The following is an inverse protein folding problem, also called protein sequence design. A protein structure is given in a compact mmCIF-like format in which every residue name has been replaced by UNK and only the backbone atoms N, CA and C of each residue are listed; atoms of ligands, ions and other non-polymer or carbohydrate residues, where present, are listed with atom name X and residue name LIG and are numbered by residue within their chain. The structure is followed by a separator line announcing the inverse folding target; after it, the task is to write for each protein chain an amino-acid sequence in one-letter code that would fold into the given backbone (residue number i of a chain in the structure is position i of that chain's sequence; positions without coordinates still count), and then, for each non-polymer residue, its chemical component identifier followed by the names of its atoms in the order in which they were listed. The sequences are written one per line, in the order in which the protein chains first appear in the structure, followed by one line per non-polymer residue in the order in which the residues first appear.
data_IF_573699540294
#
_entry.id   IF_573699540294
#
_cell.length_a   1.000
_cell.length_b   1.000
_cell.length_c   1.000
_cell.angle_alpha   90.00
_cell.angle_beta   90.00
_cell.angle_gamma   90.00
#
_symmetry.space_group_name_H-M   'P 1'
#
loop_
_entity.id
_entity.type
_entity.pdbx_description
1 polymer ?
#
# COMPACT_ATOMS: atom_id res chain seq x y z
N UNK A 1 -14.31 -13.63 -11.69
CA UNK A 1 -14.16 -12.17 -10.34
C UNK A 1 -13.85 -11.32 -10.71
N UNK A 2 -14.64 -9.96 -11.19
CA UNK A 2 -14.39 -8.73 -11.95
C UNK A 2 -12.94 -7.64 -11.65
N UNK A 3 -12.65 -7.90 -10.22
CA UNK A 3 -11.32 -7.42 -9.50
C UNK A 3 -10.26 -7.78 -9.63
N UNK A 4 -10.03 -9.20 -10.38
CA UNK A 4 -9.27 -9.92 -10.37
C UNK A 4 -8.48 -9.13 -11.86
N UNK A 5 -6.78 -8.78 -11.64
CA UNK A 5 -6.26 -8.30 -12.99
C UNK A 5 -6.14 -9.40 -14.25
N UNK A 6 -6.94 -9.00 -14.97
CA UNK A 6 -7.14 -9.53 -16.50
C UNK A 6 -5.65 -10.62 -17.36
N UNK A 7 -5.45 -11.75 -17.38
CA UNK A 7 -4.37 -12.19 -17.63
C UNK A 7 -3.00 -11.57 -18.11
N UNK A 8 -3.13 -10.64 -19.10
CA UNK A 8 -2.70 -9.88 -20.05
C UNK A 8 -1.93 -9.05 -18.91
N UNK A 9 -2.46 -8.37 -18.17
CA UNK A 9 -1.66 -7.77 -17.08
C UNK A 9 -1.29 -7.98 -15.78
N UNK A 10 -0.93 -9.28 -15.96
CA UNK A 10 -0.24 -9.97 -14.52
C UNK A 10 1.09 -9.93 -14.76
N UNK A 11 1.57 -8.98 -15.24
CA UNK A 11 2.92 -8.86 -15.58
C UNK A 11 3.49 -7.61 -14.45
N UNK A 12 4.56 -7.66 -14.17
CA UNK A 12 5.43 -6.71 -13.80
C UNK A 12 5.06 -5.06 -14.45
N UNK A 13 5.15 -5.04 -16.28
CA UNK A 13 5.00 -4.14 -17.16
C UNK A 13 3.73 -3.10 -16.51
N UNK A 14 2.15 -3.69 -16.32
CA UNK A 14 1.13 -2.72 -15.58
C UNK A 14 2.14 -1.53 -14.81
N UNK A 15 2.91 -1.92 -13.74
CA UNK A 15 3.50 -0.69 -13.12
C UNK A 15 4.01 0.64 -14.39
N UNK A 16 4.77 0.04 -15.11
CA UNK A 16 5.10 1.35 -15.75
C UNK A 16 4.20 2.12 -16.37
N UNK A 17 2.97 1.83 -16.57
CA UNK A 17 1.67 2.76 -16.87
C UNK A 17 0.70 3.33 -15.66
N UNK A 18 0.78 4.72 -16.00
CA UNK A 18 0.46 5.06 -14.89
C UNK A 18 0.34 5.23 -13.22
N UNK A 19 -0.22 5.43 -12.45
CA UNK A 19 -0.02 5.87 -11.35
C UNK A 19 -0.89 4.49 -10.18
N UNK A 20 -0.19 4.04 -9.31
CA UNK A 20 -0.07 2.90 -8.68
C UNK A 20 -0.12 3.24 -7.30
N UNK A 21 -1.03 2.46 -6.48
CA UNK A 21 -0.78 2.97 -4.91
C UNK A 21 -0.61 1.48 -4.57
N UNK A 22 0.19 0.49 -3.59
CA UNK A 22 0.05 -0.49 -3.16
C UNK A 22 -0.14 0.01 -1.24
N UNK A 23 -1.09 -0.60 -0.69
CA UNK A 23 -1.83 -0.60 0.44
C UNK A 23 -1.42 -1.74 1.53
N UNK A 24 -1.34 -1.60 2.49
CA UNK A 24 -0.99 -3.13 3.44
C UNK A 24 -1.64 -2.25 5.03
N UNK A 25 -2.20 -3.30 5.47
CA UNK A 25 -2.28 -2.42 7.25
C UNK A 25 -1.50 -3.85 8.15
N UNK A 26 -0.61 -3.66 9.09
CA UNK A 26 -0.06 -4.41 10.11
C UNK A 26 -0.38 -4.29 10.96
N UNK A 27 -0.26 -5.37 12.22
CA UNK A 27 -0.82 -5.30 13.30
C UNK A 27 0.41 -4.20 14.24
N UNK A 28 0.32 -2.92 14.88
CA UNK A 28 0.92 -2.46 15.34
C UNK A 28 1.11 -2.32 17.21
N UNK A 29 0.42 -3.84 17.68
CA UNK A 29 0.82 -4.56 18.63
C UNK A 29 -0.82 -3.64 20.15
N UNK A 30 -1.45 -3.92 20.82
CA UNK A 30 -2.31 -3.83 21.73
C UNK A 30 -3.66 -3.32 21.04
N UNK A 31 -3.35 -4.44 20.20
CA UNK A 31 -5.11 -4.01 19.59
C UNK A 31 -5.10 -2.79 18.22
N UNK A 32 -4.03 -2.36 17.87
CA UNK A 32 -3.96 -1.26 17.21
C UNK A 32 -3.31 -1.35 15.73
N UNK A 33 -3.37 -1.01 14.95
CA UNK A 33 -3.32 -1.15 12.90
C UNK A 33 -2.49 0.42 12.60
N UNK A 34 -1.57 -0.14 11.75
CA UNK A 34 -0.94 0.69 10.99
C UNK A 34 -0.89 0.63 9.77
N UNK A 35 -1.44 1.16 8.67
CA UNK A 35 -1.40 1.23 7.37
C UNK A 35 -0.54 2.36 6.60
N UNK A 36 0.08 1.44 5.22
CA UNK A 36 0.67 2.06 4.50
C UNK A 36 0.70 2.02 3.11
N UNK A 37 0.89 2.99 2.27
CA UNK A 37 1.03 3.39 1.09
C UNK A 37 2.23 3.30 0.18
N UNK A 38 2.83 2.95 -1.06
CA UNK A 38 3.07 2.80 -1.52
C UNK A 38 2.85 3.36 -2.90
N UNK A 39 3.35 4.19 -2.75
CA UNK A 39 2.90 4.91 -4.51
C UNK A 39 4.06 5.06 -5.63
N UNK A 40 3.58 4.40 -6.62
CA UNK A 40 4.68 3.70 -7.93
C UNK A 40 3.97 5.07 -9.03
N UNK A 41 5.02 5.31 -9.83
CA UNK A 41 4.39 5.91 -11.27
C UNK A 41 5.46 5.10 -12.10
N UNK A 42 5.32 4.81 -13.47
CA UNK A 42 5.73 4.20 -14.11
C UNK A 42 6.96 3.98 -13.96
N UNK A 43 6.82 2.86 -13.27
CA UNK A 43 7.47 1.64 -13.05
C UNK A 43 8.98 2.45 -11.36
N UNK A 44 8.78 3.83 -11.33
CA UNK A 44 9.65 4.27 -9.98
C UNK A 44 8.63 4.14 -8.99
N UNK A 45 9.06 4.25 -7.79
CA UNK A 45 8.53 4.35 -6.64
C UNK A 45 8.75 5.98 -6.29
N UNK A 46 7.58 7.06 -5.71
CA UNK A 46 7.93 8.34 -6.01
C UNK A 46 7.09 8.93 -4.29
N UNK A 47 6.37 7.99 -3.75
CA UNK A 47 6.06 8.46 -2.63
C UNK A 47 5.63 7.16 -1.36
N UNK A 48 5.94 7.40 -0.41
CA UNK A 48 6.07 6.59 0.81
C UNK A 48 5.34 6.82 2.02
N UNK A 49 4.04 6.04 2.16
CA UNK A 49 3.38 7.02 3.62
C UNK A 49 2.84 6.06 4.17
N UNK A 50 2.69 6.52 5.57
CA UNK A 50 2.20 5.50 6.52
C UNK A 50 1.18 5.97 7.68
N UNK A 51 0.05 5.20 8.36
CA UNK A 51 -0.36 6.22 9.33
C UNK A 51 -1.53 5.04 10.02
N UNK A 52 -1.48 5.94 11.49
CA UNK A 52 -2.05 5.15 12.44
C UNK A 52 -3.59 4.70 11.85
N UNK A 53 -3.62 3.32 11.64
CA UNK A 53 -5.62 2.89 10.95
C UNK A 53 -6.06 3.12 12.71
N UNK A 54 -7.42 3.82 12.42
CA UNK A 54 -8.31 3.81 13.50
C UNK A 54 -8.98 2.30 13.80
N UNK A 55 -8.95 1.31 12.42
CA UNK A 55 -9.38 0.26 12.99
C UNK A 55 -8.97 -0.98 13.76
N UNK A 56 -9.76 -1.43 14.26
CA UNK A 56 -9.51 -2.91 15.58
C UNK A 56 -9.06 -3.90 15.13
N UNK A 57 -9.35 -4.57 13.82
CA UNK A 57 -9.39 -5.65 13.40
C UNK A 57 -8.66 -5.77 11.60
N UNK A 58 -7.80 -6.60 11.27
CA UNK A 58 -6.91 -7.16 10.35
C UNK A 58 -8.01 -6.32 9.04
N UNK A 59 -8.87 -7.01 8.79
CA UNK A 59 -9.48 -6.81 7.97
C UNK A 59 -9.90 -5.49 7.79
N UNK A 60 -10.80 -5.01 8.38
CA UNK A 60 -11.29 -3.38 8.93
C UNK A 60 -10.04 -2.59 8.77
N UNK A 61 -9.00 -2.47 8.72
CA UNK A 61 -7.49 -1.77 8.47
C UNK A 61 -6.85 -2.07 7.23
N UNK A 62 -7.22 -3.07 6.47
CA UNK A 62 -6.85 -3.65 4.88
C UNK A 62 -7.85 -2.58 4.50
N UNK A 63 -9.35 -2.46 4.74
CA UNK A 63 -10.29 -1.31 4.21
C UNK A 63 -10.24 -0.08 4.26
N UNK A 64 -9.57 0.55 5.95
CA UNK A 64 -9.16 1.35 5.97
C UNK A 64 -8.20 2.09 5.12
N UNK A 65 -7.32 1.16 4.84
CA UNK A 65 -6.28 1.59 4.01
C UNK A 65 -6.10 1.76 2.58
N UNK A 66 -7.45 0.75 2.02
CA UNK A 66 -7.82 1.15 0.52
C UNK A 66 -8.72 2.48 0.33
N UNK A 67 -9.54 2.55 1.61
CA UNK A 67 -10.13 3.51 1.52
C UNK A 67 -9.43 5.19 1.10
N UNK A 68 -8.17 5.26 2.27
CA UNK A 68 -7.20 6.56 2.51
C UNK A 68 -6.27 6.29 1.23
N UNK A 69 -6.11 5.50 0.65
CA UNK A 69 -5.25 5.55 -1.09
C UNK A 69 -6.26 6.06 -1.70
N UNK A 70 -7.67 5.77 -2.12
CA UNK A 70 -8.68 6.24 -2.70
C UNK A 70 -8.89 7.37 -2.60
N UNK A 71 -8.88 8.14 -1.43
CA UNK A 71 -8.82 9.34 -1.38
C UNK A 71 -7.62 10.61 -1.42
N UNK A 72 -6.88 10.01 -0.88
CA UNK A 72 -5.50 10.80 -1.53
C UNK A 72 -4.83 10.22 -3.17
N UNK A 73 -5.46 9.73 -3.60
CA UNK A 73 -5.19 9.64 -5.34
C UNK A 73 -6.71 8.89 -5.73
N UNK A 74 -6.63 10.02 -6.10
CA UNK A 74 -8.65 9.69 -6.84
C UNK A 74 -8.65 9.22 -8.32
N UNK A 75 -7.07 8.96 -9.09
CA UNK A 75 -7.14 8.83 -10.21
C UNK A 75 -6.05 7.48 -10.56
N UNK A 76 -5.40 6.84 -8.91
CA UNK A 76 -4.78 5.93 -9.14
C UNK A 76 -5.40 4.06 -9.31
N UNK A 77 -4.26 3.96 -9.37
CA UNK A 77 -4.60 2.04 -9.65
C UNK A 77 -4.08 1.79 -8.18
N UNK A 78 -5.72 1.02 -7.19
CA UNK A 78 -5.05 0.87 -5.97
C UNK A 78 -5.04 -0.85 -6.16
N UNK A 79 -4.08 -1.39 -5.32
CA UNK A 79 -3.59 -2.66 -4.71
C UNK A 79 -3.12 -2.76 -3.28
N UNK A 80 -4.49 -3.91 -2.84
CA UNK A 80 -4.35 -4.67 -1.51
C UNK A 80 -4.59 -6.53 -1.98
N UNK A 81 -3.56 -6.88 -0.86
CA UNK A 81 -3.87 -8.68 -1.26
C UNK A 81 -4.95 -8.96 -0.51
N UNK A 82 -5.46 -8.51 0.60
CA UNK A 82 -6.45 -8.94 1.02
C UNK A 82 -8.30 -8.82 0.54
N UNK A 83 -8.30 -10.02 -0.18
CA UNK A 83 -9.59 -10.40 -0.16
C UNK A 83 -11.01 -9.81 0.28
N UNK A 84 -10.69 -10.48 1.38
CA UNK A 84 -12.30 -9.57 2.17
C UNK A 84 -12.40 -8.60 2.19
N UNK A 85 -11.34 -7.78 2.52
CA UNK A 85 -11.25 -6.11 2.13
C UNK A 85 -11.90 -5.68 1.29
N UNK A 86 -11.21 -6.30 -0.35
CA UNK A 86 -11.62 -5.51 -1.23
C UNK A 86 -13.15 -6.21 -1.88
N UNK A 87 -13.26 -7.26 -1.20
CA UNK A 87 -14.61 -7.55 -1.52
C UNK A 87 -15.92 -6.62 -0.45
N UNK A 88 -15.33 -6.40 0.40
CA UNK A 88 -15.85 -5.53 1.24
C UNK A 88 -15.98 -4.04 0.74
N UNK A 89 -14.98 -3.24 0.70
CA UNK A 89 -15.35 -2.38 -0.31
C UNK A 89 -15.67 -1.89 -1.25
N UNK A 90 -15.22 -2.96 -2.41
CA UNK A 90 -16.29 -2.97 -3.56
C UNK A 90 -18.09 -2.91 -3.24
N UNK A 91 -18.31 -3.69 -2.35
CA UNK A 91 -19.65 -3.45 -2.28
C UNK A 91 -20.10 -2.18 -1.59
N UNK A 92 -19.54 -1.65 -0.78
CA UNK A 92 -19.83 -0.23 -0.49
C UNK A 92 -19.60 0.45 -1.76
N UNK A 93 -18.91 0.55 -2.15
CA UNK A 93 -18.24 1.40 -3.44
C UNK A 93 -17.79 0.88 -4.58
N UNK A 94 -18.78 0.41 -5.59
CA UNK A 94 -18.99 0.03 -6.17
C UNK A 94 -17.98 0.27 -7.75
N UNK A 95 -18.19 1.89 -7.69
CA UNK A 95 -17.07 2.90 -8.40
C UNK A 95 -15.76 2.51 -8.71
N UNK A 96 -15.15 1.76 -7.62
CA UNK A 96 -13.75 1.27 -7.19
C UNK A 96 -13.51 0.67 -8.61
N UNK A 97 -14.42 -0.08 -8.91
CA UNK A 97 -14.52 -1.46 -10.00
C UNK A 97 -13.42 -0.80 -11.44
N UNK A 98 -12.90 -1.90 -11.81
CA UNK A 98 -11.51 -1.21 -12.73
C UNK A 98 -10.25 -0.45 -12.37
N UNK A 99 -10.28 -0.24 -10.87
CA UNK A 99 -9.53 0.49 -10.02
C UNK A 99 -8.76 -0.02 -8.69
N UNK A 100 -9.22 -0.96 -8.20
CA UNK A 100 -9.20 -1.97 -7.05
C UNK A 100 -8.91 -3.01 -7.31
N UNK A 101 -7.47 -3.08 -7.26
CA UNK A 101 -6.80 -4.78 -7.59
C UNK A 101 -6.45 -5.71 -6.60
N UNK A 102 -6.61 -6.96 -6.91
CA UNK A 102 -5.87 -7.84 -5.88
C UNK A 102 -4.69 -8.68 -6.86
N UNK A 103 -3.28 -8.61 -6.38
CA UNK A 103 -2.28 -8.97 -7.05
C UNK A 103 -2.10 -10.33 -7.34
N UNK A 104 -1.79 -11.20 -8.53
CA UNK A 104 -2.07 -12.43 -8.52
C UNK A 104 -1.30 -13.77 -8.06
N UNK A 105 -1.44 -14.56 -7.45
CA UNK A 105 -0.49 -15.23 -6.52
C UNK A 105 1.01 -15.18 -7.21
N UNK A 106 1.38 -15.02 -8.26
CA UNK A 106 2.88 -14.74 -8.43
C UNK A 106 3.30 -13.52 -8.31
N UNK A 107 2.69 -12.42 -8.12
CA UNK A 107 2.78 -10.73 -7.95
C UNK A 107 2.73 -10.69 -6.28
N UNK A 108 1.55 -11.73 -5.75
CA UNK A 108 0.87 -11.57 -4.07
C UNK A 108 2.79 -10.78 -3.23
N UNK A 109 3.42 -12.05 -3.01
CA UNK A 109 4.63 -11.98 -2.30
C UNK A 109 5.57 -10.95 -2.55
N UNK A 110 6.01 -10.42 -3.59
CA UNK A 110 6.62 -9.14 -3.73
C UNK A 110 6.29 -7.92 -3.51
N UNK A 111 4.91 -7.90 -4.00
CA UNK A 111 3.95 -6.88 -3.59
C UNK A 111 3.89 -6.61 -2.27
N UNK A 112 3.18 -7.49 -1.18
CA UNK A 112 3.14 -7.50 0.19
C UNK A 112 4.08 -7.40 0.88
N UNK A 113 5.66 -7.58 0.45
CA UNK A 113 6.90 -7.75 1.17
C UNK A 113 7.49 -6.37 0.68
N UNK A 114 7.29 -5.42 0.04
CA UNK A 114 7.20 -4.01 -0.51
C UNK A 114 6.64 -3.12 0.07
N UNK A 115 5.25 -3.24 0.68
CA UNK A 115 4.29 -2.32 1.16
C UNK A 115 4.30 -2.84 2.75
N UNK A 116 3.90 -4.37 3.05
CA UNK A 116 4.61 -4.78 4.46
C UNK A 116 5.54 -4.51 5.03
N UNK A 117 6.73 -3.94 4.41
CA UNK A 117 8.12 -3.92 4.97
C UNK A 117 8.32 -2.25 5.53
N UNK A 118 6.99 -1.53 4.68
CA UNK A 118 7.15 -0.33 5.10
C UNK A 118 5.83 -0.04 6.61
N UNK A 119 4.47 -1.03 6.20
CA UNK A 119 3.32 -1.31 7.49
C UNK A 119 3.96 -1.35 8.78
N UNK A 120 4.90 -2.66 8.61
CA UNK A 120 5.80 -2.99 9.69
C UNK A 120 7.18 -1.61 10.55
N UNK A 121 7.72 -1.29 9.96
CA UNK A 121 8.77 0.29 9.83
C UNK A 121 7.11 1.42 10.92
N UNK A 122 6.33 1.75 10.05
CA UNK A 122 5.10 2.09 10.40
C UNK A 122 5.15 2.52 11.97
N UNK A 123 4.80 1.14 12.26
CA UNK A 123 4.26 1.04 13.60
C UNK A 123 4.84 1.28 15.18
N UNK A 124 6.12 1.69 14.72
CA UNK A 124 6.20 2.63 16.09
C UNK A 124 5.90 4.85 15.60
N UNK A 125 5.38 4.80 14.30
CA UNK A 125 4.90 5.65 14.19
C UNK A 125 3.79 6.53 14.59
N UNK A 126 3.56 7.37 15.74
CA UNK A 126 2.30 7.24 16.17
C UNK A 126 1.65 8.41 15.29
N UNK A 127 2.10 9.17 14.60
CA UNK A 127 1.28 10.45 13.10
C UNK A 127 1.62 9.61 11.83
N UNK A 128 0.64 10.27 10.85
CA UNK A 128 0.87 10.75 9.52
C UNK A 128 2.14 10.68 9.05
N UNK A 129 2.83 9.75 7.86
CA UNK A 129 4.14 10.53 7.98
C UNK A 129 4.71 9.93 5.92
N UNK A 130 5.50 10.69 5.94
CA UNK A 130 5.94 10.71 4.06
C UNK A 130 7.57 9.99 4.49
N UNK A 131 7.87 8.48 3.51
CA UNK A 131 9.35 8.33 4.11
C UNK A 131 10.17 8.76 2.50
N UNK A 132 11.16 9.36 3.37
CA UNK A 132 12.48 9.15 2.53
C UNK A 132 12.73 7.55 1.85
N UNK A 133 12.84 7.10 0.44
CA UNK A 133 13.83 5.93 0.26
C UNK A 133 15.18 6.66 -0.35
N UNK A 134 16.48 6.09 -0.03
CA UNK A 134 17.54 6.09 -0.50
C UNK A 134 17.97 4.60 -0.81
N UNK A 135 18.66 4.49 -2.37
CA UNK A 135 19.25 3.27 -2.37
C UNK A 135 20.77 3.38 -2.08
N UNK A 136 21.50 3.15 -1.22
CA UNK A 136 22.74 3.15 -0.99
C UNK A 136 23.41 2.08 -1.71
N UNK A 137 24.13 2.59 -2.01
CA UNK A 137 25.26 2.50 -3.74
C UNK A 137 25.65 0.51 -3.03
N UNK A 138 25.90 0.42 -4.51
CA UNK A 138 26.13 -1.31 -4.34
C UNK A 138 28.21 -1.36 -3.65
N UNK A 139 28.49 -1.82 -3.13
CA UNK A 139 29.17 -1.70 -2.30
C UNK A 139 29.65 -2.62 -0.72
N UNK A 140 28.64 -2.14 -0.45
CA UNK A 140 28.17 -2.63 1.47
C UNK A 140 27.41 -4.16 0.99
N UNK A 141 27.71 -5.02 1.87
CA UNK A 141 26.88 -6.72 2.08
C UNK A 141 25.65 -6.60 2.44
N UNK A 142 25.05 -5.22 2.98
CA UNK A 142 23.42 -5.17 2.90
C UNK A 142 22.92 -3.85 1.92
N UNK A 143 22.19 -3.71 1.18
CA UNK A 143 21.62 -2.90 0.15
C UNK A 143 20.41 -2.49 1.55
N UNK A 144 20.94 -1.68 2.19
CA UNK A 144 19.68 -1.07 3.27
C UNK A 144 19.15 0.32 2.41
N UNK A 145 17.77 -0.09 2.45
CA UNK A 145 17.31 1.38 2.21
C UNK A 145 17.07 1.75 3.59
N UNK A 146 17.74 2.82 3.12
CA UNK A 146 17.52 3.83 4.58
C UNK A 146 16.37 4.64 4.20
N UNK A 147 15.25 4.50 5.58
CA UNK A 147 13.92 4.72 5.48
C UNK A 147 14.42 5.95 6.46
N UNK A 148 13.93 7.44 6.24
CA UNK A 148 13.81 8.82 6.61
C UNK A 148 12.52 9.17 6.77
N UNK A 149 11.70 9.42 7.34
CA UNK A 149 10.49 10.28 7.31
C UNK A 149 10.42 11.93 8.32
N UNK A 150 9.34 12.08 7.45
CA UNK A 150 8.87 13.49 7.33
C UNK A 150 7.15 13.37 7.93
N UNK A 151 7.21 13.42 9.65
CA UNK A 151 5.75 13.86 9.83
C UNK A 151 4.87 15.19 9.04
N UNK A 152 3.41 14.21 8.87
CA UNK A 152 2.18 14.99 8.13
C UNK A 152 1.60 15.68 8.53
N UNK A 153 1.94 15.82 9.80
CA UNK A 153 0.75 16.50 10.94
C UNK A 153 -0.52 15.57 11.54
N UNK A 154 -0.92 15.94 12.12
CA UNK A 154 -2.67 15.63 11.93
C UNK A 154 -3.56 15.68 10.20
N UNK A 155 -3.67 14.14 10.12
CA UNK A 155 -4.63 14.79 8.60
C UNK A 155 -5.64 15.83 9.49
N UNK A 156 -5.84 16.65 7.88
CA UNK A 156 -6.96 17.38 8.31
C UNK A 156 -8.56 16.71 8.79
#
# INVERSE_FOLDING_TARGET
MVFRVAPENRTAAVFYVGRHVLVDASGAGQGRYCMAAVCMENGEVIELHSKPCEAFSSVLAEQESIEWAAMLWPNAMVWNDCIPAIEAVLSQQPALAGRLFWPTPRMRKPFHDMVHSLSVRARSVATPAQWNYAFTTPGSARSMIDFTFKPLGKAP
#
